data_IF_002818336006
#
_entry.id   IF_002818336006
#
_cell.length_a   1.000
_cell.length_b   1.000
_cell.length_c   1.000
_cell.angle_alpha   90.00
_cell.angle_beta   90.00
_cell.angle_gamma   90.00
#
_symmetry.space_group_name_H-M   'P 1'
#
loop_
_entity.id
_entity.type
_entity.pdbx_description
1 polymer ?
#
# COMPACT_ATOMS: atom_id res chain seq x y z
N UNK A 1 14.15 10.12 -3.71
CA UNK A 1 13.67 10.51 -1.93
C UNK A 1 12.46 9.82 -2.25
N UNK A 2 11.72 9.00 -1.41
CA UNK A 2 10.53 8.49 -0.97
C UNK A 2 8.89 9.71 -0.71
N UNK A 3 9.42 10.63 -0.03
CA UNK A 3 8.70 11.17 0.25
C UNK A 3 8.58 12.46 -0.48
N UNK A 4 9.70 13.16 -1.25
CA UNK A 4 9.48 14.36 -2.26
C UNK A 4 9.18 14.08 -3.25
N UNK A 5 8.39 12.11 -3.66
CA UNK A 5 7.71 11.73 -5.03
C UNK A 5 6.33 11.70 -4.03
N UNK A 6 6.21 11.22 -2.96
CA UNK A 6 4.91 11.21 -2.21
C UNK A 6 4.07 12.39 -2.48
N UNK A 7 4.88 13.53 -2.09
CA UNK A 7 4.75 15.57 -2.39
C UNK A 7 4.07 15.32 -3.30
N UNK A 8 4.80 15.00 -4.81
CA UNK A 8 5.08 15.22 -6.21
C UNK A 8 3.07 14.48 -6.48
N UNK A 9 3.24 13.13 -6.18
CA UNK A 9 1.85 13.11 -6.41
C UNK A 9 0.21 13.47 -5.81
N UNK A 10 0.51 13.90 -4.65
CA UNK A 10 -0.39 14.79 -3.94
C UNK A 10 -0.61 15.91 -4.46
N UNK A 11 0.47 16.62 -4.83
CA UNK A 11 0.42 18.14 -5.67
C UNK A 11 -0.52 18.14 -6.80
N UNK A 12 -0.01 16.68 -8.07
CA UNK A 12 -0.64 16.35 -9.40
C UNK A 12 -1.79 15.79 -9.08
N UNK A 13 -2.50 16.07 -7.50
CA UNK A 13 -4.17 15.07 -7.55
C UNK A 13 -4.58 13.96 -7.19
N UNK A 14 -3.74 13.33 -6.43
CA UNK A 14 -3.45 11.94 -6.01
C UNK A 14 -3.98 12.61 -4.01
N UNK A 15 -5.00 13.01 -4.38
CA UNK A 15 -5.37 13.39 -2.61
C UNK A 15 -4.83 12.54 -1.42
N UNK A 16 -5.04 11.15 -1.49
CA UNK A 16 -4.51 10.13 -0.43
C UNK A 16 -3.76 9.50 -0.77
N UNK A 17 -1.95 10.14 -0.11
CA UNK A 17 -0.96 9.35 -0.78
C UNK A 17 -0.33 8.90 0.47
N UNK A 18 -0.15 7.75 1.20
CA UNK A 18 0.75 7.14 2.71
C UNK A 18 2.07 6.85 1.96
N UNK A 19 3.22 7.09 2.90
CA UNK A 19 4.00 6.43 2.78
C UNK A 19 4.37 5.26 3.91
N UNK A 20 4.93 4.32 3.46
CA UNK A 20 5.19 3.40 4.63
C UNK A 20 6.62 2.82 4.95
N UNK A 21 7.52 2.35 6.05
CA UNK A 21 8.61 2.09 5.97
C UNK A 21 8.77 0.94 5.77
N UNK A 22 8.29 0.11 5.58
CA UNK A 22 8.34 -1.56 5.08
C UNK A 22 6.84 -2.29 5.08
N UNK A 23 7.18 -3.16 4.58
CA UNK A 23 6.78 -4.36 4.40
C UNK A 23 5.20 -4.59 5.85
N UNK A 24 6.18 -4.54 7.17
CA UNK A 24 5.38 -4.36 8.35
C UNK A 24 4.02 -3.67 8.18
N UNK A 25 4.50 -2.48 7.67
CA UNK A 25 3.46 -1.55 8.06
C UNK A 25 2.24 -1.22 6.81
N UNK A 26 2.32 -2.40 5.86
CA UNK A 26 1.25 -2.78 4.71
C UNK A 26 -0.48 -2.89 4.95
N UNK A 27 -0.45 -3.90 5.87
CA UNK A 27 -0.98 -4.44 6.71
C UNK A 27 -2.13 -3.15 7.05
N UNK A 28 -1.77 -2.42 7.96
CA UNK A 28 -2.80 -1.49 8.89
C UNK A 28 -2.73 -0.57 8.12
N UNK A 29 -1.92 0.16 7.07
CA UNK A 29 -2.11 1.40 6.07
C UNK A 29 -3.13 0.90 5.13
N UNK A 30 -3.30 -0.31 4.40
CA UNK A 30 -4.05 -0.98 4.13
C UNK A 30 -5.26 -0.81 3.66
N UNK A 31 -5.77 -1.96 5.42
CA UNK A 31 -7.19 -2.58 5.94
C UNK A 31 -7.78 -1.29 6.26
N UNK A 32 -7.82 -0.19 6.39
CA UNK A 32 -8.91 1.45 6.84
C UNK A 32 -9.53 1.28 5.52
N UNK A 33 -8.99 1.14 4.73
CA UNK A 33 -9.35 1.56 3.37
C UNK A 33 -9.68 0.22 2.64
N UNK A 34 -10.00 -0.71 3.30
CA UNK A 34 -10.50 -2.01 2.30
C UNK A 34 -12.30 -2.29 2.44
N UNK A 35 -12.95 -2.08 1.63
CA UNK A 35 -14.13 -2.68 1.02
C UNK A 35 -14.69 -4.39 0.80
N UNK A 36 -15.84 -4.66 1.01
CA UNK A 36 -15.80 -6.09 0.28
C UNK A 36 -16.27 -5.63 -1.07
N UNK A 37 -15.60 -6.53 -1.97
CA UNK A 37 -15.22 -6.28 -3.29
C UNK A 37 -14.51 -5.78 -3.47
N UNK A 38 -13.27 -5.19 -3.07
CA UNK A 38 -12.59 -4.01 -3.56
C UNK A 38 -11.20 -5.07 -3.88
N UNK A 39 -10.35 -4.35 -4.55
CA UNK A 39 -8.70 -4.80 -4.77
C UNK A 39 -7.90 -3.71 -4.39
N UNK A 40 -7.40 -4.71 -4.28
CA UNK A 40 -5.48 -3.76 -3.65
C UNK A 40 -4.45 -4.28 -5.15
N UNK A 41 -4.05 -3.58 -5.69
CA UNK A 41 -2.94 -3.98 -6.90
C UNK A 41 -1.29 -3.30 -6.26
N UNK A 42 -0.99 -4.09 -6.30
CA UNK A 42 0.59 -4.05 -6.04
C UNK A 42 1.50 -3.82 -7.64
N UNK A 43 2.08 -2.65 -7.57
CA UNK A 43 2.97 -1.89 -8.81
C UNK A 43 4.44 -1.97 -8.28
N UNK A 44 5.72 -2.08 -8.97
CA UNK A 44 6.56 -2.31 -8.43
C UNK A 44 7.40 -3.38 -9.08
N UNK A 45 8.65 -3.65 -9.00
CA UNK A 45 9.59 -4.74 -9.27
C UNK A 45 10.38 -4.98 -8.09
N UNK A 46 10.83 -6.40 -7.93
CA UNK A 46 11.47 -6.98 -6.83
C UNK A 46 10.44 -7.88 -6.27
N UNK A 47 10.41 -7.01 -4.67
CA UNK A 47 9.54 -7.22 -3.75
C UNK A 47 8.20 -7.34 -3.74
N UNK A 48 7.26 -6.70 -4.66
CA UNK A 48 6.39 -6.23 -4.45
C UNK A 48 5.46 -7.13 -4.76
N UNK A 49 5.78 -8.44 -5.28
CA UNK A 49 4.53 -9.51 -5.43
C UNK A 49 4.99 -10.63 -4.71
N UNK A 50 5.88 -10.65 -3.58
CA UNK A 50 6.13 -11.47 -2.01
C UNK A 50 5.19 -10.31 -0.93
N UNK A 51 5.51 -9.07 -1.29
CA UNK A 51 4.73 -8.70 -0.38
C UNK A 51 3.34 -8.22 -0.58
N UNK A 52 2.03 -8.91 -1.83
CA UNK A 52 1.17 -8.96 -1.94
C UNK A 52 0.90 -9.95 -1.56
N UNK A 53 1.70 -11.08 -1.74
CA UNK A 53 1.03 -12.55 -1.25
C UNK A 53 0.83 -12.67 -0.02
N UNK A 54 2.04 -11.57 0.90
CA UNK A 54 1.84 -11.89 2.29
C UNK A 54 0.88 -11.25 3.07
N UNK A 55 0.65 -10.00 2.30
CA UNK A 55 -0.63 -9.11 2.89
C UNK A 55 -1.97 -9.79 2.58
N UNK A 56 -2.05 -10.31 1.54
CA UNK A 56 -3.32 -11.28 1.82
C UNK A 56 -3.60 -12.27 2.89
N UNK A 57 -2.36 -12.85 3.66
CA UNK A 57 -2.28 -13.60 4.43
C UNK A 57 -2.89 -12.57 5.88
N UNK A 58 -1.79 -11.29 6.02
CA UNK A 58 -1.92 -11.19 7.10
C UNK A 58 -3.92 -10.27 7.24
N UNK A 59 -4.01 -10.01 6.28
CA UNK A 59 -5.42 -9.37 5.82
C UNK A 59 -6.42 -10.41 6.72
N UNK A 60 -6.36 -11.71 6.07
CA UNK A 60 -7.15 -12.88 6.84
C UNK A 60 -7.52 -13.30 7.95
N UNK A 61 -6.37 -12.59 8.95
CA UNK A 61 -5.65 -13.30 10.39
C UNK A 61 -6.21 -11.61 11.03
N UNK A 62 -6.63 -10.93 10.34
CA UNK A 62 -7.17 -9.88 10.77
C UNK A 62 -9.32 -9.71 11.83
#
# INVERSE_FOLDING_TARGET
DRDTYADALRAHGHRHVLTIDGEEDLAAAVAPHLKPGGVVIGLGAGSISAWMHNLQKKLEGM
#
